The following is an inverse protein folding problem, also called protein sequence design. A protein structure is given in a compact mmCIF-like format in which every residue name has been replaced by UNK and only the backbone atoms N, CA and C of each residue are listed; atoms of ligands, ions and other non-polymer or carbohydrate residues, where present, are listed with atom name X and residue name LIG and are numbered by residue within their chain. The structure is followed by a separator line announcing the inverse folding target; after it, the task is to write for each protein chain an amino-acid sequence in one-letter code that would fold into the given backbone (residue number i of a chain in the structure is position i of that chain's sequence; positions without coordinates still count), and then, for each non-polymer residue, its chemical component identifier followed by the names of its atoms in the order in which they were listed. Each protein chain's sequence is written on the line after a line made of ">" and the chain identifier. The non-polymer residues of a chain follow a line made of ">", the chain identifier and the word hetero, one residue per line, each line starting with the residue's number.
data_IF_701752970006
#
_entry.id   IF_701752970006
#
_cell.length_a   1.000
_cell.length_b   1.000
_cell.length_c   1.000
_cell.angle_alpha   90.00
_cell.angle_beta   90.00
_cell.angle_gamma   90.00
#
_symmetry.space_group_name_H-M   'P 1'
#
loop_
_entity.id
_entity.type
_entity.pdbx_description
1 polymer ?
#
# COMPACT_ATOMS: atom_id res chain seq x y z
N UNK A 1 -4.60 50.10 5.49
CA UNK A 1 -4.66 48.53 5.73
C UNK A 1 -5.61 47.65 5.97
N UNK A 2 -6.96 47.70 6.05
CA UNK A 2 -7.92 46.23 5.72
C UNK A 2 -7.99 45.27 4.57
N UNK A 3 -7.70 46.58 3.54
CA UNK A 3 -7.90 45.08 1.67
C UNK A 3 -6.26 44.40 1.95
N UNK A 4 -4.98 45.17 2.26
CA UNK A 4 -3.96 44.02 2.55
C UNK A 4 -4.08 42.51 3.19
N UNK A 5 -4.66 42.81 4.26
CA UNK A 5 -4.86 41.66 5.63
C UNK A 5 -6.49 40.66 4.90
N UNK A 6 -7.52 41.67 4.08
CA UNK A 6 -8.24 40.67 3.27
C UNK A 6 -7.60 39.85 2.35
N UNK A 7 -6.91 39.96 1.77
CA UNK A 7 -5.93 39.56 0.21
C UNK A 7 -4.93 38.21 1.31
N UNK A 8 -4.56 38.56 2.39
CA UNK A 8 -3.56 37.68 3.20
C UNK A 8 -4.65 36.51 3.26
N UNK A 9 -6.14 36.52 4.16
CA UNK A 9 -6.35 35.44 4.33
C UNK A 9 -6.88 35.04 3.28
N UNK A 10 -7.68 35.68 2.21
CA UNK A 10 -8.02 34.87 1.22
C UNK A 10 -6.49 34.10 0.73
N UNK A 11 -5.73 34.43 0.57
CA UNK A 11 -4.62 33.70 -0.07
C UNK A 11 -4.12 32.41 1.04
N UNK A 12 -4.39 32.38 2.51
CA UNK A 12 -4.50 31.89 3.23
C UNK A 12 -5.50 30.58 3.19
N UNK A 13 -6.87 30.84 2.95
CA UNK A 13 -8.34 30.08 2.93
C UNK A 13 -7.81 29.44 1.46
N UNK A 14 -7.51 29.80 -0.06
CA UNK A 14 -7.37 29.26 -0.69
C UNK A 14 -6.65 28.57 -0.61
N UNK A 15 -5.20 28.54 0.03
CA UNK A 15 -3.91 27.42 -0.29
C UNK A 15 -4.63 26.19 0.83
N UNK A 16 -4.96 26.35 2.22
CA UNK A 16 -6.44 25.55 2.66
C UNK A 16 -7.11 24.68 1.97
N UNK A 17 -8.07 25.36 1.22
CA UNK A 17 -9.14 24.60 0.44
C UNK A 17 -7.82 23.67 -0.45
N UNK A 18 -6.97 24.06 -0.94
CA UNK A 18 -6.39 23.46 -2.28
C UNK A 18 -5.56 22.05 -1.82
N UNK A 19 -5.22 22.22 -0.73
CA UNK A 19 -4.86 21.15 0.15
C UNK A 19 -5.84 20.06 1.02
N UNK A 20 -6.96 20.75 1.58
CA UNK A 20 -7.76 19.74 1.64
C UNK A 20 -8.64 19.35 0.51
N UNK A 21 -8.53 19.66 -0.52
CA UNK A 21 -9.09 18.70 -1.75
C UNK A 21 -7.92 18.48 -2.22
N UNK A 22 -6.68 18.81 -2.54
CA UNK A 22 -5.45 17.31 -2.65
C UNK A 22 -5.88 16.07 -1.74
N UNK A 23 -6.02 16.01 -0.55
CA UNK A 23 -6.66 14.94 0.40
C UNK A 23 -7.24 14.42 0.42
N UNK A 24 -8.61 15.23 -0.51
CA UNK A 24 -9.74 14.63 -0.73
C UNK A 24 -10.11 13.77 -1.85
N UNK A 25 -8.98 14.01 -2.61
CA UNK A 25 -8.85 12.97 -3.94
C UNK A 25 -8.06 11.91 -4.06
N UNK A 26 -7.23 11.94 -2.70
CA UNK A 26 -5.94 10.81 -1.87
C UNK A 26 -6.72 10.27 -1.24
N UNK A 27 -8.38 9.73 -1.04
CA UNK A 27 -9.00 9.19 0.01
C UNK A 27 -9.73 8.58 -1.05
N UNK A 28 -10.36 6.93 -0.77
CA UNK A 28 -10.75 6.26 -1.83
C UNK A 28 -12.29 6.39 -1.35
N UNK A 29 -12.37 6.09 0.34
CA UNK A 29 -13.17 5.61 1.13
C UNK A 29 -13.17 6.24 2.16
N UNK A 30 -14.13 7.52 2.76
CA UNK A 30 -13.37 8.29 3.96
C UNK A 30 -13.95 7.30 4.97
N UNK A 31 -14.91 6.93 5.17
CA UNK A 31 -15.56 6.31 6.35
C UNK A 31 -14.30 4.68 7.05
N UNK A 32 -13.77 4.38 6.38
CA UNK A 32 -12.87 3.40 6.31
C UNK A 32 -11.20 4.05 6.46
N UNK A 33 -10.83 4.53 5.63
CA UNK A 33 -9.23 5.51 5.49
C UNK A 33 -9.13 6.53 6.44
N UNK A 34 -10.53 6.63 7.27
CA UNK A 34 -10.11 7.49 8.46
C UNK A 34 -10.20 6.60 9.68
N UNK A 35 -10.60 5.30 9.94
CA UNK A 35 -11.08 4.65 11.09
C UNK A 35 -9.96 3.31 11.11
N UNK A 36 -9.53 2.96 9.66
CA UNK A 36 -8.47 1.94 9.79
C UNK A 36 -7.23 2.10 9.30
N UNK A 37 -6.34 1.46 10.02
CA UNK A 37 -5.01 1.54 9.48
C UNK A 37 -4.08 0.71 8.75
N UNK A 38 -5.18 -0.52 7.84
CA UNK A 38 -4.72 -1.25 7.51
C UNK A 38 -5.49 -2.22 6.50
N UNK A 39 -5.05 -2.35 5.17
CA UNK A 39 -5.55 -3.23 4.23
C UNK A 39 -4.69 -4.66 4.04
N UNK A 40 -5.83 -5.31 3.41
CA UNK A 40 -5.07 -6.63 2.87
C UNK A 40 -6.00 -7.14 1.16
N UNK A 41 -5.11 -7.78 0.94
CA UNK A 41 -5.93 -8.37 -0.45
C UNK A 41 -6.88 -9.46 0.14
N UNK A 42 -7.85 -9.53 -1.05
CA UNK A 42 -8.91 -10.84 -0.91
C UNK A 42 -9.37 -11.33 -2.26
N UNK A 43 -9.41 -12.48 -2.57
CA UNK A 43 -9.75 -12.99 -3.73
C UNK A 43 -11.18 -12.44 -4.41
N UNK A 44 -12.14 -11.66 -3.80
CA UNK A 44 -13.43 -11.26 -4.07
C UNK A 44 -13.69 -9.92 -4.02
N UNK A 45 -12.21 -8.98 -3.67
CA UNK A 45 -12.01 -7.59 -3.94
C UNK A 45 -12.77 -6.84 -5.82
N UNK A 46 -13.34 -5.79 -5.36
CA UNK A 46 -13.67 -5.54 -7.15
C UNK A 46 -12.26 -4.88 -7.52
N UNK A 47 -11.68 -4.46 -6.78
CA UNK A 47 -9.86 -3.73 -7.50
C UNK A 47 -8.90 -5.13 -7.60
N UNK A 48 -8.87 -5.28 -8.91
CA UNK A 48 -8.24 -6.09 -8.98
C UNK A 48 -6.44 -6.10 -8.56
N UNK A 49 -6.51 -4.76 -8.10
CA UNK A 49 -5.30 -4.35 -7.61
C UNK A 49 -5.50 -5.06 -5.66
N UNK A 50 -6.26 -5.24 -5.31
CA UNK A 50 -6.18 -5.23 -4.36
C UNK A 50 -6.87 -6.58 -4.42
N UNK A 51 -6.74 -7.32 -5.44
CA UNK A 51 -6.69 -9.29 -4.82
C UNK A 51 -5.81 -9.80 -5.00
N UNK A 52 -5.80 -11.01 -4.00
CA UNK A 52 -4.80 -12.22 -4.42
C UNK A 52 -4.52 -12.24 -5.76
N UNK A 53 -3.04 -12.15 -5.53
CA UNK A 53 -2.92 -12.69 -6.79
C UNK A 53 -1.79 -14.04 -7.37
N UNK A 54 -2.21 -14.64 -8.39
CA UNK A 54 -1.52 -15.82 -8.54
C UNK A 54 -0.70 -15.45 -9.86
N UNK A 55 0.70 -16.54 -9.50
CA UNK A 55 1.70 -15.46 -10.60
C UNK A 55 2.01 -16.91 -10.79
N UNK A 56 2.67 -17.34 -12.25
CA UNK A 56 2.96 -18.71 -12.79
C UNK A 56 4.81 -18.56 -12.93
N UNK A 57 5.00 -19.01 -11.43
CA UNK A 57 6.39 -18.77 -11.17
C UNK A 57 6.78 -19.05 -9.57
N UNK A 58 7.59 -19.95 -9.36
CA UNK A 58 7.96 -20.03 -7.74
C UNK A 58 8.06 -18.98 -7.02
N UNK A 59 7.59 -19.57 -5.88
CA UNK A 59 7.33 -18.42 -4.42
C UNK A 59 9.30 -17.90 -4.55
N UNK A 60 10.29 -18.72 -5.15
CA UNK A 60 11.66 -18.13 -4.89
C UNK A 60 11.99 -16.89 -6.00
N UNK A 61 11.18 -17.09 -6.94
CA UNK A 61 11.32 -16.40 -8.26
C UNK A 61 10.58 -14.99 -8.22
N UNK A 62 9.26 -15.11 -7.32
CA UNK A 62 8.30 -13.97 -6.78
C UNK A 62 9.26 -13.17 -5.68
N UNK A 63 9.81 -13.97 -4.75
CA UNK A 63 10.39 -13.36 -3.93
C UNK A 63 11.27 -12.18 -4.48
N UNK A 64 12.75 -12.54 -5.28
CA UNK A 64 13.90 -11.97 -5.83
C UNK A 64 12.66 -11.11 -6.97
N UNK A 65 11.69 -10.92 -7.21
CA UNK A 65 10.67 -10.17 -8.01
C UNK A 65 10.89 -8.83 -6.80
N UNK A 66 10.10 -9.53 -5.69
CA UNK A 66 9.66 -7.99 -4.72
C UNK A 66 11.41 -7.63 -3.85
N UNK A 67 12.22 -8.41 -4.06
CA UNK A 67 13.35 -7.38 -3.67
C UNK A 67 13.87 -6.46 -4.90
N UNK A 68 13.74 -7.10 -6.17
CA UNK A 68 14.24 -5.95 -7.18
C UNK A 68 12.96 -4.90 -7.06
N UNK A 69 12.36 -4.96 -6.96
CA UNK A 69 10.79 -4.10 -6.47
C UNK A 69 11.54 -2.95 -5.64
N UNK A 70 12.25 -3.46 -4.39
CA UNK A 70 12.24 -2.87 -3.10
C UNK A 70 13.60 -1.78 -3.85
N UNK A 71 14.82 -2.39 -4.22
CA UNK A 71 16.17 -1.91 -4.77
C UNK A 71 15.88 -0.57 -5.48
N UNK A 72 14.84 -0.42 -6.22
CA UNK A 72 14.39 0.42 -7.34
C UNK A 72 13.63 1.25 -6.78
N UNK A 73 13.60 1.47 -5.02
CA UNK A 73 12.40 2.44 -4.97
C UNK A 73 12.70 3.07 -3.46
N UNK A 74 13.41 4.30 -3.51
CA UNK A 74 13.94 4.67 -2.13
C UNK A 74 13.12 4.77 -0.79
N UNK A 75 11.73 4.68 -1.63
CA UNK A 75 10.45 4.45 -0.19
C UNK A 75 10.34 3.37 0.91
N UNK A 76 10.75 2.42 -0.01
CA UNK A 76 10.64 0.92 0.44
C UNK A 76 11.68 0.29 0.69
N UNK A 77 11.85 -0.83 1.94
CA UNK A 77 13.04 -1.12 2.16
C UNK A 77 12.58 -2.91 2.77
N UNK A 78 13.27 -3.72 2.95
CA UNK A 78 13.11 -4.77 3.56
C UNK A 78 13.16 -4.46 4.84
N UNK A 79 11.82 -5.30 5.32
CA UNK A 79 11.69 -5.11 6.93
C UNK A 79 12.28 -6.66 7.52
N UNK A 80 11.83 -6.45 8.79
CA UNK A 80 12.35 -7.71 10.06
C UNK A 80 11.47 -9.04 9.70
N UNK A 81 12.07 -10.21 10.12
CA UNK A 81 10.90 -11.29 9.84
C UNK A 81 9.43 -11.17 10.70
N UNK A 82 8.25 -11.31 10.45
CA UNK A 82 7.10 -10.74 11.59
C UNK A 82 6.03 -11.91 11.19
N UNK A 83 5.78 -11.93 12.14
CA UNK A 83 4.30 -13.26 12.22
C UNK A 83 3.24 -12.68 12.47
N UNK A 84 2.55 -12.83 11.40
CA UNK A 84 0.94 -11.63 10.66
C UNK A 84 0.44 -12.95 10.43
N UNK A 85 -1.27 -12.37 10.33
CA UNK A 85 -2.29 -12.89 10.02
C UNK A 85 -2.36 -12.32 8.13
N UNK A 86 -2.27 -13.48 8.05
CA UNK A 86 -2.86 -13.46 6.26
C UNK A 86 -3.92 -12.67 5.75
N UNK A 87 -4.03 -12.38 4.60
CA UNK A 87 -5.68 -11.54 4.17
C UNK A 87 -6.52 -12.97 4.59
N UNK A 88 -6.15 -14.00 4.55
CA UNK A 88 -7.72 -15.13 5.31
C UNK A 88 -7.81 -15.13 6.58
N UNK A 89 -6.58 -14.24 7.34
CA UNK A 89 -6.68 -14.81 9.27
C UNK A 89 -6.06 -15.36 9.80
N UNK A 90 -5.67 -16.56 8.64
CA UNK A 90 -4.16 -17.30 9.31
C UNK A 90 -2.80 -17.06 9.83
N UNK A 91 -2.28 -17.28 10.62
CA UNK A 91 -1.34 -16.67 11.32
C UNK A 91 -0.64 -17.63 10.52
N UNK A 92 0.96 -16.42 9.76
CA UNK A 92 1.86 -17.41 9.29
C UNK A 92 3.13 -16.29 9.67
N UNK A 93 4.18 -16.46 9.63
CA UNK A 93 5.29 -16.32 8.64
C UNK A 93 5.43 -15.16 7.35
N UNK A 94 5.41 -14.44 7.27
CA UNK A 94 5.87 -13.82 6.35
C UNK A 94 6.83 -13.90 5.46
N UNK A 95 6.88 -14.34 4.70
CA UNK A 95 7.60 -14.88 3.28
C UNK A 95 8.67 -13.51 2.95
N UNK A 96 8.38 -12.74 2.62
CA UNK A 96 8.75 -11.68 2.52
C UNK A 96 8.15 -10.02 3.14
N UNK A 97 8.66 -9.54 4.37
CA UNK A 97 8.59 -8.40 4.99
C UNK A 97 9.10 -7.20 4.50
N UNK A 98 8.49 -6.31 4.10
CA UNK A 98 8.83 -4.45 3.91
C UNK A 98 8.33 -3.63 4.63
N UNK A 99 8.91 -2.42 4.59
CA UNK A 99 8.22 -1.00 5.14
C UNK A 99 8.77 -0.12 4.05
N UNK A 100 7.55 0.29 3.60
CA UNK A 100 7.71 1.88 3.11
C UNK A 100 7.32 2.86 4.20
N UNK A 101 8.27 3.76 4.05
CA UNK A 101 8.18 5.25 4.06
C UNK A 101 7.81 5.87 3.35
N UNK A 102 7.19 7.20 4.18
CA UNK A 102 6.31 8.38 3.68
C UNK A 102 7.47 9.42 3.14
N UNK A 103 7.22 10.28 2.14
CA UNK A 103 8.14 11.22 1.97
C UNK A 103 7.78 12.15 3.19
N UNK A 104 6.82 12.58 3.31
CA UNK A 104 6.70 14.36 3.83
C UNK A 104 6.84 14.01 5.22
N UNK A 105 6.09 12.94 6.02
CA UNK A 105 6.28 12.92 7.84
C UNK A 105 6.96 11.47 8.10
N UNK A 106 7.37 11.23 6.80
CA UNK A 106 8.41 9.46 7.30
C UNK A 106 7.21 8.63 8.31
N UNK A 107 6.29 8.39 8.19
CA UNK A 107 5.37 7.65 8.95
C UNK A 107 5.65 6.11 8.00
N UNK A 108 5.81 5.28 8.46
CA UNK A 108 6.80 3.87 8.15
C UNK A 108 5.43 3.10 8.06
N UNK A 109 4.95 2.40 6.87
CA UNK A 109 4.19 1.10 6.89
C UNK A 109 4.78 0.03 6.66
N UNK A 110 4.36 -0.78 7.65
CA UNK A 110 4.63 -2.78 7.49
C UNK A 110 3.75 -3.29 6.25
N UNK A 111 4.68 -3.95 5.51
CA UNK A 111 3.75 -4.48 4.67
C UNK A 111 4.69 -6.13 4.89
N UNK A 112 3.73 -6.81 4.87
CA UNK A 112 3.95 -8.36 5.14
C UNK A 112 3.07 -9.32 3.68
N UNK A 113 4.24 -9.92 3.06
CA UNK A 113 3.80 -10.53 1.51
C UNK A 113 3.86 -12.33 2.32
N UNK A 114 2.62 -12.50 1.64
CA UNK A 114 2.99 -14.26 1.97
C UNK A 114 3.00 -14.92 0.67
N UNK A 115 3.42 -15.84 0.16
CA UNK A 115 3.94 -16.75 -1.05
C UNK A 115 3.98 -18.02 -0.78
N UNK A 116 2.27 -18.30 -1.04
CA UNK A 116 1.80 -20.10 -1.23
C UNK A 116 2.14 -20.65 -2.41
N UNK A 117 2.81 -21.81 -2.20
CA UNK A 117 2.77 -22.44 -3.12
C UNK A 117 1.42 -23.26 -4.18
N UNK A 118 1.11 -23.11 -4.97
CA UNK A 118 -0.02 -23.89 -5.74
C UNK A 118 0.45 -24.51 -6.81
N UNK A 119 -0.59 -25.89 -7.24
CA UNK A 119 -0.23 -26.46 -8.43
C UNK A 119 0.50 -25.57 -10.13
N UNK A 120 -0.50 -24.21 -10.18
CA UNK A 120 -0.14 -23.28 -11.40
C UNK A 120 1.12 -22.47 -11.02
N UNK A 121 2.20 -22.52 -9.45
CA UNK A 121 2.93 -21.32 -9.51
C UNK A 121 2.91 -20.57 -7.98
N UNK A 122 2.61 -19.50 -7.33
CA UNK A 122 2.41 -18.81 -6.37
C UNK A 122 1.08 -17.91 -6.31
N UNK A 123 0.26 -18.11 -5.17
CA UNK A 123 -0.31 -16.99 -4.88
C UNK A 123 0.41 -16.22 -3.92
N UNK A 124 0.09 -14.60 -3.92
CA UNK A 124 0.04 -13.54 -3.17
C UNK A 124 -0.47 -13.24 -2.60
N UNK A 125 -0.75 -13.30 -1.45
CA UNK A 125 -1.46 -12.01 -0.23
C UNK A 125 -0.47 -11.21 0.10
N UNK A 126 -1.24 -10.10 0.37
CA UNK A 126 -0.55 -8.98 1.17
C UNK A 126 -1.11 -8.16 2.13
N UNK A 127 -0.58 -7.50 3.39
CA UNK A 127 -1.37 -6.62 4.05
C UNK A 127 -0.24 -5.85 4.36
N UNK A 128 -0.65 -4.60 4.30
CA UNK A 128 -0.11 -3.76 4.54
C UNK A 128 -0.98 -2.76 5.92
N UNK A 129 -0.16 -2.51 6.97
CA UNK A 129 -0.43 -1.65 7.99
C UNK A 129 0.50 -0.20 8.38
N UNK A 130 -0.09 0.50 8.82
CA UNK A 130 0.44 1.61 9.38
C UNK A 130 1.07 1.84 11.01
N UNK A 131 2.02 2.05 10.97
CA UNK A 131 2.59 1.82 12.54
C UNK A 131 2.44 2.84 13.84
N UNK A 132 1.76 3.86 12.96
CA UNK A 132 1.10 5.04 13.54
C UNK A 132 -0.57 5.52 13.34
N UNK A 133 -1.19 5.97 14.01
CA UNK A 133 -2.65 6.42 13.77
C UNK A 133 -3.36 5.49 13.77
N UNK A 134 -4.77 5.80 13.90
CA UNK A 134 -5.78 4.91 13.57
C UNK A 134 -6.51 5.10 12.36
N UNK A 135 -5.93 5.96 11.07
CA UNK A 135 -6.28 5.99 9.70
C UNK A 135 -5.18 6.46 8.95
N UNK A 136 -5.09 5.64 7.79
CA UNK A 136 -3.97 5.96 6.85
C UNK A 136 -4.22 6.68 5.78
N UNK A 137 -5.56 7.32 5.88
CA UNK A 137 -5.70 8.48 4.63
C UNK A 137 -5.93 7.58 3.21
N UNK A 138 -6.27 6.11 3.24
CA UNK A 138 -5.66 5.42 1.82
C UNK A 138 -4.60 4.87 1.58
N UNK A 139 -3.28 5.01 2.19
CA UNK A 139 -1.91 4.94 2.09
C UNK A 139 -1.51 3.01 1.87
N UNK A 140 -2.43 2.34 3.07
CA UNK A 140 -2.16 1.05 2.87
C UNK A 140 -3.09 0.40 1.62
N UNK A 141 -3.89 0.39 1.35
CA UNK A 141 -4.50 0.17 -0.25
C UNK A 141 -3.05 0.73 -1.69
N UNK A 142 -3.22 2.13 -1.39
CA UNK A 142 -1.70 2.41 -2.38
C UNK A 142 -0.64 1.64 -2.07
N UNK A 143 -0.57 1.49 -1.10
CA UNK A 143 0.99 0.50 -0.82
C UNK A 143 0.88 -0.45 -1.63
N UNK A 144 -0.64 -1.40 -1.31
CA UNK A 144 -0.68 -2.89 -2.02
C UNK A 144 -0.70 -2.75 -3.48
N UNK A 145 -1.44 -1.72 -4.06
CA UNK A 145 -2.00 -1.33 -5.07
C UNK A 145 -0.48 -1.10 -6.35
N UNK A 146 0.51 -0.02 -5.81
CA UNK A 146 2.01 -0.21 -6.25
C UNK A 146 2.69 -1.92 -6.42
N UNK A 147 2.60 -2.06 -5.18
CA UNK A 147 3.30 -3.49 -5.31
C UNK A 147 2.19 -4.79 -6.37
N UNK A 148 1.54 -5.02 -6.36
CA UNK A 148 0.90 -5.72 -7.33
C UNK A 148 0.63 -5.49 -8.55
N UNK A 149 0.84 -3.96 -8.64
CA UNK A 149 1.13 -3.21 -10.07
C UNK A 149 2.48 -3.56 -10.64
N UNK A 150 3.51 -3.89 -9.48
CA UNK A 150 4.87 -4.20 -10.31
C UNK A 150 5.12 -5.30 -10.39
N UNK A 151 4.19 -6.44 -10.12
CA UNK A 151 4.70 -7.90 -9.91
C UNK A 151 3.83 -8.21 -10.84
N UNK A 152 2.75 -8.01 -11.17
CA UNK A 152 1.99 -8.03 -12.85
C UNK A 152 2.63 -7.33 -13.66
N UNK A 153 3.66 -6.52 -13.99
CA UNK A 153 3.89 -5.55 -14.85
C UNK A 153 5.75 -6.37 -15.15
N UNK A 154 6.07 -6.94 -14.05
CA UNK A 154 7.23 -8.15 -13.84
C UNK A 154 7.05 -9.40 -14.41
N UNK A 155 5.65 -9.97 -14.42
CA UNK A 155 5.37 -11.34 -15.18
C UNK A 155 4.59 -11.14 -15.87
N UNK A 156 4.51 -10.49 -16.95
CA UNK A 156 3.93 -10.56 -18.01
C UNK A 156 2.16 -9.95 -17.64
N UNK A 157 1.25 -10.10 -16.42
CA UNK A 157 -0.08 -10.31 -16.53
C UNK A 157 -0.86 -8.70 -17.21
N UNK A 158 -2.03 -8.77 -17.38
CA UNK A 158 -2.61 -7.72 -18.05
C UNK A 158 -2.95 -7.13 -16.74
N UNK A 159 -3.28 -5.27 -16.83
CA UNK A 159 -3.37 -4.49 -15.53
C UNK A 159 -4.88 -4.35 -15.74
N UNK A 160 -5.93 -4.76 -16.41
CA UNK A 160 -7.11 -4.60 -16.34
C UNK A 160 -8.09 -5.99 -15.77
#
# INVERSE_FOLDING_TARGET
>A
MPRRIEKILLVALLVVLANFSAVAMLVDDWSRDLSTNRAATSTGNSDLLLRSLELPASPAEVRDAVIQFVEQRAAWALGNKVTGKNSRGAEREASVPLVRTSRLFRFADDLQIFLQPIETGTLVDVVSQSRVGNGDFGQNPRNIRELMLALRKHFGLPMN
#
